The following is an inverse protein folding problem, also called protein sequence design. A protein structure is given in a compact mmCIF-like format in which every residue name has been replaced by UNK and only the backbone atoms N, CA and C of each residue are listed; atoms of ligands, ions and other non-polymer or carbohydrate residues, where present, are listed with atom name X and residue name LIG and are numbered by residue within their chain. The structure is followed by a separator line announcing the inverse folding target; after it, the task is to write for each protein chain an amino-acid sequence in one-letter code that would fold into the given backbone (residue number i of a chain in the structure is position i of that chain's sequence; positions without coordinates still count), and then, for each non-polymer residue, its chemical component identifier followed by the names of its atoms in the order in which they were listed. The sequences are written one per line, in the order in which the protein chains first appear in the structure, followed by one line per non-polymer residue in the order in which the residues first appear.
data_IF_262855208765
#
_entry.id   IF_262855208765
#
_cell.length_a   1.000
_cell.length_b   1.000
_cell.length_c   1.000
_cell.angle_alpha   90.00
_cell.angle_beta   90.00
_cell.angle_gamma   90.00
#
_symmetry.space_group_name_H-M   'P 1'
#
loop_
_entity.id
_entity.type
_entity.pdbx_description
1 polymer ?
#
# COMPACT_ATOMS: atom_id res chain seq x y z
N UNK A 1 5.09 -12.07 13.28
CA UNK A 1 4.63 -12.29 12.06
C UNK A 1 4.93 -11.00 11.51
N UNK A 2 5.59 -10.43 10.53
CA UNK A 2 4.67 -9.51 9.41
C UNK A 2 4.39 -9.82 8.51
N UNK A 3 3.40 -8.74 7.70
CA UNK A 3 2.72 -8.50 7.01
C UNK A 3 3.27 -7.92 5.76
N UNK A 4 3.31 -8.62 4.58
CA UNK A 4 3.70 -8.00 3.31
C UNK A 4 3.18 -7.44 2.91
N UNK A 5 3.28 -5.28 2.21
CA UNK A 5 2.65 -4.45 1.57
C UNK A 5 3.52 -4.54 0.28
N UNK A 6 2.66 -4.48 -0.93
CA UNK A 6 3.51 -4.11 -2.19
C UNK A 6 2.23 -2.72 -2.55
N UNK A 7 2.75 -1.71 -3.06
CA UNK A 7 2.06 -0.75 -3.80
C UNK A 7 1.64 -1.38 -5.38
N UNK A 8 0.63 -1.18 -6.06
CA UNK A 8 0.29 -1.43 -7.30
C UNK A 8 0.82 -0.04 -8.47
N UNK A 9 1.85 -0.04 -9.38
CA UNK A 9 2.15 0.44 -9.72
C UNK A 9 1.42 0.86 -10.82
N UNK A 10 0.41 0.33 -11.50
CA UNK A 10 -0.86 0.61 -12.75
C UNK A 10 -1.60 -0.38 -13.11
N UNK A 11 -2.84 -0.13 -14.01
CA UNK A 11 -3.64 -1.26 -14.20
C UNK A 11 -3.28 -2.77 -14.87
N UNK A 12 -2.09 -2.17 -15.02
CA UNK A 12 -1.19 -3.44 -16.37
C UNK A 12 -0.26 -4.00 -15.08
N UNK A 13 0.10 -3.34 -14.40
CA UNK A 13 0.97 -4.49 -12.84
C UNK A 13 -0.15 -5.16 -12.09
N UNK A 14 -1.01 -4.47 -11.54
CA UNK A 14 -2.49 -5.09 -11.09
C UNK A 14 -2.62 -6.40 -11.60
N UNK A 15 -3.38 -6.26 -12.97
CA UNK A 15 -3.96 -7.52 -13.82
C UNK A 15 -2.52 -8.52 -13.93
N UNK A 16 -1.20 -8.45 -13.65
CA UNK A 16 -0.39 -9.39 -14.43
C UNK A 16 -0.48 -9.98 -12.69
N UNK A 17 -0.51 -9.34 -11.62
CA UNK A 17 0.03 -9.70 -10.66
C UNK A 17 -1.31 -11.08 -10.21
N UNK A 18 -2.63 -10.24 -10.48
CA UNK A 18 -3.86 -11.12 -10.64
C UNK A 18 -4.18 -12.51 -11.16
N UNK A 19 -3.24 -12.62 -12.42
CA UNK A 19 -3.62 -13.34 -13.59
C UNK A 19 -2.21 -14.35 -13.63
N UNK A 20 -0.88 -13.97 -13.19
CA UNK A 20 0.26 -14.67 -13.43
C UNK A 20 1.09 -14.82 -12.34
N UNK A 21 0.69 -14.51 -11.09
CA UNK A 21 0.97 -14.44 -10.25
C UNK A 21 0.54 -15.20 -8.88
N UNK A 22 1.16 -16.60 -8.83
CA UNK A 22 0.29 -17.57 -7.95
C UNK A 22 0.22 -16.75 -6.16
N UNK A 23 -1.23 -17.27 -5.80
CA UNK A 23 -1.18 -16.66 -4.59
C UNK A 23 -1.36 -15.35 -4.73
N UNK A 24 -1.37 -14.90 -5.61
CA UNK A 24 -2.05 -12.81 -5.53
C UNK A 24 -3.17 -12.99 -6.16
N UNK A 25 -4.22 -12.60 -5.47
CA UNK A 25 -5.61 -12.00 -5.70
C UNK A 25 -6.15 -10.74 -5.67
N UNK A 26 -6.49 -9.71 -6.35
CA UNK A 26 -7.33 -8.56 -6.00
C UNK A 26 -8.60 -8.67 -6.14
N UNK A 27 -8.90 -8.22 -5.52
CA UNK A 27 -10.47 -7.67 -5.97
C UNK A 27 -11.17 -6.81 -7.25
N UNK A 28 -12.24 -7.20 -7.64
CA UNK A 28 -12.84 -6.01 -8.67
C UNK A 28 -12.88 -4.95 -8.37
N UNK A 29 -12.91 -4.54 -7.21
CA UNK A 29 -12.63 -2.85 -6.46
C UNK A 29 -11.85 -2.57 -6.90
N UNK A 30 -10.54 -3.26 -6.54
CA UNK A 30 -9.00 -2.48 -6.81
C UNK A 30 -8.51 -2.86 -8.19
N UNK A 31 -9.03 -3.67 -8.83
CA UNK A 31 -8.45 -3.37 -10.46
C UNK A 31 -9.48 -2.37 -11.02
N UNK A 32 -10.85 -2.11 -10.42
CA UNK A 32 -11.69 -0.94 -11.34
C UNK A 32 -11.20 0.43 -11.30
N UNK A 33 -10.47 0.70 -9.68
CA UNK A 33 -10.18 1.66 -9.17
C UNK A 33 -8.36 1.90 -10.09
N UNK A 34 -7.81 1.26 -10.49
CA UNK A 34 -6.42 0.82 -10.76
C UNK A 34 -7.22 1.13 -12.48
N UNK A 35 -8.21 0.48 -12.97
CA UNK A 35 -8.24 0.65 -14.25
C UNK A 35 -8.95 2.49 -14.95
N UNK A 36 -9.50 2.97 -13.71
CA UNK A 36 -9.83 4.32 -13.90
C UNK A 36 -9.20 5.44 -14.66
N UNK A 37 -7.75 5.16 -13.62
CA UNK A 37 -6.35 5.81 -14.00
C UNK A 37 -5.38 5.40 -14.46
N UNK A 38 -6.06 4.15 -15.62
CA UNK A 38 -5.08 3.81 -16.38
C UNK A 38 -4.06 4.55 -17.41
N UNK A 39 -4.80 5.54 -17.56
CA UNK A 39 -4.31 6.45 -18.86
C UNK A 39 -3.48 7.69 -18.20
N UNK A 40 -2.65 7.66 -16.93
CA UNK A 40 -2.53 8.87 -15.91
C UNK A 40 -1.42 8.00 -15.07
N UNK A 41 -0.37 8.12 -15.68
CA UNK A 41 1.15 7.56 -15.16
C UNK A 41 1.33 8.12 -13.28
N UNK A 42 0.96 9.12 -13.34
CA UNK A 42 1.09 9.89 -11.75
C UNK A 42 -0.29 9.31 -11.26
N UNK A 43 -1.60 9.06 -11.44
CA UNK A 43 -2.59 9.09 -11.02
C UNK A 43 -2.95 7.63 -10.53
N UNK A 44 -1.91 6.68 -11.66
CA UNK A 44 -2.15 5.25 -11.29
C UNK A 44 -1.19 5.46 -10.29
N UNK A 45 0.13 5.51 -9.75
CA UNK A 45 1.08 5.66 -9.18
C UNK A 45 0.43 5.75 -7.59
N UNK A 46 -0.44 7.17 -7.50
CA UNK A 46 -0.82 7.65 -6.10
C UNK A 46 -1.87 6.66 -5.75
N UNK A 47 -2.45 6.29 -6.58
CA UNK A 47 -3.90 5.26 -6.45
C UNK A 47 -3.28 4.03 -6.01
N UNK A 48 -2.18 3.67 -6.38
CA UNK A 48 -1.38 2.88 -6.17
C UNK A 48 -1.02 2.43 -4.85
N UNK A 49 -0.44 3.43 -3.98
CA UNK A 49 -0.15 4.26 -2.83
C UNK A 49 -1.21 4.34 -1.80
N UNK A 50 -2.40 4.94 -2.62
CA UNK A 50 -3.62 5.14 -1.65
C UNK A 50 -4.08 3.38 -1.13
N UNK A 51 -4.23 3.06 -1.78
CA UNK A 51 -4.39 1.29 -1.38
C UNK A 51 -3.76 1.00 -0.88
N UNK A 52 -2.09 0.96 -0.81
CA UNK A 52 -1.56 0.49 0.19
C UNK A 52 -1.33 0.82 1.19
N UNK A 53 -1.78 2.21 1.41
CA UNK A 53 -1.99 3.32 2.74
C UNK A 53 -3.10 2.57 3.83
N UNK A 54 -3.89 2.20 2.90
CA UNK A 54 -5.28 1.95 3.37
C UNK A 54 -4.83 0.15 3.55
N UNK A 55 -4.43 -0.63 3.26
CA UNK A 55 -3.62 -1.69 3.69
C UNK A 55 -2.81 -2.00 5.41
N UNK A 56 -1.87 -0.76 5.10
CA UNK A 56 -1.27 -0.28 6.18
C UNK A 56 -1.99 -0.29 7.00
N UNK A 57 -3.15 0.61 7.17
CA UNK A 57 -4.36 1.08 8.37
C UNK A 57 -4.84 -0.21 9.14
N UNK A 58 -5.57 -1.02 8.11
CA UNK A 58 -5.82 -1.84 8.35
C UNK A 58 -4.93 -3.18 9.38
N UNK A 59 -3.49 -2.87 9.15
CA UNK A 59 -2.75 -4.10 9.14
C UNK A 59 -1.74 -3.33 10.66
N UNK A 60 -1.78 -2.27 11.00
CA UNK A 60 -1.51 -1.02 11.99
C UNK A 60 -1.11 -1.62 13.04
N UNK A 61 -2.45 -1.45 13.62
CA UNK A 61 -3.18 -2.32 14.45
C UNK A 61 -3.27 -3.53 15.12
N UNK A 62 -3.36 -4.47 13.85
CA UNK A 62 -3.00 -5.62 13.67
C UNK A 62 -1.47 -6.86 13.85
N UNK A 63 -0.50 -6.14 13.55
CA UNK A 63 0.85 -6.71 13.44
C UNK A 63 1.83 -5.79 14.04
N UNK A 64 2.55 -6.15 14.55
CA UNK A 64 3.77 -5.64 15.17
C UNK A 64 5.08 -5.29 14.34
N UNK A 65 4.69 -5.49 12.94
CA UNK A 65 6.06 -5.09 12.28
C UNK A 65 5.02 -5.13 10.62
N UNK A 66 5.20 -4.23 9.64
CA UNK A 66 5.08 -4.37 8.09
C UNK A 66 6.46 -4.55 7.52
N UNK A 67 6.32 -5.49 6.55
CA UNK A 67 7.05 -5.69 5.52
C UNK A 67 6.89 -4.72 3.97
N UNK A 68 7.80 -3.65 3.79
CA UNK A 68 7.22 -3.04 2.77
C UNK A 68 7.78 -3.36 0.93
N UNK A 69 7.26 -4.28 -0.01
CA UNK A 69 7.79 -4.94 -0.90
C UNK A 69 8.04 -3.66 -1.93
N UNK A 70 9.32 -3.00 -2.60
CA UNK A 70 9.43 -2.14 -3.57
C UNK A 70 9.35 -2.58 -4.82
N UNK A 71 8.69 -2.29 -5.78
CA UNK A 71 8.12 -3.14 -6.99
C UNK A 71 8.66 -2.04 -8.20
N UNK A 72 9.34 -2.86 -8.89
CA UNK A 72 10.21 -2.44 -10.16
C UNK A 72 11.35 -0.97 -9.71
N UNK A 73 12.11 -1.71 -8.70
CA UNK A 73 12.90 -0.20 -8.01
C UNK A 73 12.06 1.04 -7.81
N UNK A 74 10.84 1.55 -7.77
CA UNK A 74 10.02 2.74 -7.77
C UNK A 74 10.91 3.12 -5.81
N UNK A 75 11.57 3.10 -5.61
CA UNK A 75 11.66 3.69 -4.42
C UNK A 75 10.98 4.90 -3.71
N UNK A 76 10.43 5.87 -4.86
CA UNK A 76 9.62 7.02 -3.76
C UNK A 76 8.50 6.03 -3.35
N UNK A 77 7.75 5.73 -3.85
CA UNK A 77 6.55 4.77 -3.44
C UNK A 77 6.51 4.19 -2.23
N UNK A 78 8.17 3.32 -1.51
CA UNK A 78 8.37 2.77 -0.77
C UNK A 78 8.51 3.89 0.24
N UNK A 79 9.27 5.15 0.18
CA UNK A 79 9.63 6.00 0.93
C UNK A 79 8.20 6.95 1.17
N UNK A 80 7.38 7.25 0.43
CA UNK A 80 6.04 7.61 0.72
C UNK A 80 5.72 6.50 1.89
N UNK A 81 5.71 5.08 1.50
CA UNK A 81 4.80 4.51 2.81
C UNK A 81 5.40 4.16 3.69
N UNK A 82 6.86 4.14 4.07
CA UNK A 82 7.93 4.65 5.43
C UNK A 82 7.28 5.84 6.19
N UNK A 83 6.95 6.91 5.37
CA UNK A 83 7.03 7.99 6.00
C UNK A 83 5.47 7.91 6.42
N UNK A 84 4.03 7.49 5.63
CA UNK A 84 2.74 7.26 6.48
C UNK A 84 3.08 6.26 7.57
N UNK A 85 3.61 5.28 7.50
CA UNK A 85 4.11 4.54 8.40
C UNK A 85 4.35 5.43 10.24
N UNK A 86 5.30 5.53 9.62
CA UNK A 86 6.26 6.75 10.99
C UNK A 86 5.21 7.50 11.56
N UNK A 87 4.20 8.58 10.29
CA UNK A 87 3.32 9.21 10.76
C UNK A 87 2.48 8.51 11.67
N UNK A 88 1.86 7.39 11.18
CA UNK A 88 1.10 7.07 12.13
C UNK A 88 1.27 6.39 13.59
N UNK A 89 2.86 6.08 13.64
CA UNK A 89 3.49 5.93 14.70
C UNK A 89 3.43 6.66 16.02
N UNK A 90 4.00 8.24 14.96
CA UNK A 90 3.95 9.12 16.39
C UNK A 90 2.47 9.55 17.03
N UNK A 91 1.16 9.34 15.81
CA UNK A 91 0.23 10.05 16.14
C UNK A 91 -0.46 8.81 17.56
N UNK A 92 -0.06 7.96 17.31
CA UNK A 92 -0.45 6.46 18.74
C UNK A 92 0.14 6.99 19.60
N UNK A 93 1.39 7.32 19.63
CA UNK A 93 2.17 8.04 21.01
C UNK A 93 1.84 8.41 21.45
N UNK A 94 1.45 9.75 20.83
CA UNK A 94 0.82 11.13 21.39
C UNK A 94 -0.68 10.77 22.19
N UNK A 95 -1.69 10.30 21.38
CA UNK A 95 -2.88 9.75 21.99
C UNK A 95 -2.44 8.91 22.98
N UNK A 96 -1.38 7.60 23.32
CA UNK A 96 -1.33 7.27 24.92
C UNK A 96 -0.79 8.17 25.86
N UNK A 97 0.14 8.73 25.32
CA UNK A 97 0.78 10.47 26.27
C UNK A 97 -0.93 10.70 26.59
N UNK A 98 -2.09 11.46 26.22
CA UNK A 98 -2.70 12.10 26.39
C UNK A 98 -3.59 11.82 27.38
N UNK A 99 -4.29 10.38 27.07
CA UNK A 99 -4.58 9.51 28.13
C UNK A 99 -4.43 8.57 29.15
N UNK A 100 -3.14 8.56 29.17
CA UNK A 100 -2.37 8.08 30.79
C UNK A 100 -1.76 9.13 31.34
#
# INVERSE_FOLDING_TARGET
IYIGIMPLVSARNADFLHHEVPGITLSDEIRSRMAACANDAVQSAREGIAIAKSLIDAAFDLFNGIYLITPFLRYEMTVELVRYIHEKEQAAQERKVLHG
#
